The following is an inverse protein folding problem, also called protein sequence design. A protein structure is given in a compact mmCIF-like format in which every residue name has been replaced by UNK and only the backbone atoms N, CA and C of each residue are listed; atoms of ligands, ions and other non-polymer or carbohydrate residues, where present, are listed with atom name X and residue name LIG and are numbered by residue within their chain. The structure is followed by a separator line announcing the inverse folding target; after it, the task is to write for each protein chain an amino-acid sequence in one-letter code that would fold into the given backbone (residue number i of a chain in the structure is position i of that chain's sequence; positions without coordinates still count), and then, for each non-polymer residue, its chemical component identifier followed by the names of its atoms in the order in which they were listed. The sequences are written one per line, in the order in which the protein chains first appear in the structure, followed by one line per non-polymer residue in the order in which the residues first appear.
data_IF_134365910890
#
_entry.id   IF_134365910890
#
_cell.length_a   1.000
_cell.length_b   1.000
_cell.length_c   1.000
_cell.angle_alpha   90.00
_cell.angle_beta   90.00
_cell.angle_gamma   90.00
#
_symmetry.space_group_name_H-M   'P 1'
#
loop_
_entity.id
_entity.type
_entity.pdbx_description
1 polymer ?
#
# COMPACT_ATOMS: atom_id res chain seq x y z
N UNK A 1 -73.39 29.32 59.56
CA UNK A 1 -74.82 28.59 59.14
C UNK A 1 -73.79 27.61 58.43
N UNK A 2 -73.79 26.21 58.72
CA UNK A 2 -74.54 25.32 58.29
C UNK A 2 -73.60 24.63 57.80
N UNK A 3 -73.77 23.07 58.06
CA UNK A 3 -73.74 21.69 57.97
C UNK A 3 -72.17 21.26 57.04
N UNK A 4 -71.49 20.30 57.66
CA UNK A 4 -71.92 19.20 57.32
C UNK A 4 -72.24 18.12 56.19
N UNK A 5 -71.30 17.31 55.70
CA UNK A 5 -71.28 15.81 55.83
C UNK A 5 -69.36 15.55 55.82
N UNK A 6 -69.46 14.25 56.78
CA UNK A 6 -68.28 13.14 57.00
C UNK A 6 -69.07 11.92 55.81
N UNK A 7 -68.17 11.39 54.90
CA UNK A 7 -68.10 10.14 54.97
C UNK A 7 -67.02 9.63 54.49
N UNK A 8 -66.30 9.01 55.14
CA UNK A 8 -65.17 7.47 55.43
C UNK A 8 -65.31 6.51 54.00
N UNK A 9 -64.29 6.51 53.05
CA UNK A 9 -64.10 5.63 52.14
C UNK A 9 -62.70 4.89 52.64
N UNK A 10 -62.54 3.51 52.71
CA UNK A 10 -61.41 2.62 52.50
C UNK A 10 -60.50 2.41 52.24
N UNK A 11 -58.94 2.10 52.71
CA UNK A 11 -57.29 2.15 52.15
C UNK A 11 -58.25 0.88 51.12
N UNK A 12 -57.14 0.55 50.40
CA UNK A 12 -57.18 -0.34 48.94
C UNK A 12 -55.76 0.01 48.63
N UNK A 13 -54.90 -0.95 49.47
CA UNK A 13 -53.65 -1.42 49.31
C UNK A 13 -53.45 -1.98 47.80
N UNK A 14 -52.95 -1.00 46.88
CA UNK A 14 -52.41 -1.60 45.34
C UNK A 14 -50.78 -1.77 45.50
N UNK A 15 -50.23 -3.31 45.79
CA UNK A 15 -48.44 -3.59 45.53
C UNK A 15 -48.06 -3.12 43.60
N UNK A 16 -47.77 -2.11 43.65
CA UNK A 16 -47.06 -1.93 42.28
C UNK A 16 -45.95 -2.55 42.36
N UNK A 17 -45.88 -3.47 41.25
CA UNK A 17 -44.74 -4.10 40.68
C UNK A 17 -43.81 -2.95 39.67
N UNK A 18 -42.60 -2.66 40.11
CA UNK A 18 -42.21 -1.60 39.58
C UNK A 18 -41.00 -2.75 38.29
N UNK A 19 -41.77 -2.77 37.42
CA UNK A 19 -40.82 -3.71 36.26
C UNK A 19 -39.67 -2.53 36.14
N UNK A 20 -38.36 -3.10 36.22
CA UNK A 20 -37.30 -2.77 35.79
C UNK A 20 -37.03 -2.95 34.38
N UNK A 21 -37.29 -2.36 33.23
CA UNK A 21 -36.89 -2.42 32.19
C UNK A 21 -35.51 -2.24 31.79
N UNK A 22 -35.08 -3.27 32.30
CA UNK A 22 -33.20 -3.13 31.68
C UNK A 22 -32.83 -2.52 30.62
N UNK A 23 -32.62 -1.64 29.78
CA UNK A 23 -32.10 -1.30 28.70
C UNK A 23 -30.80 -1.48 28.72
N UNK A 24 -30.56 -2.87 27.83
CA UNK A 24 -29.19 -3.16 27.67
C UNK A 24 -28.94 -2.21 26.72
N UNK A 25 -27.92 -1.45 26.79
CA UNK A 25 -26.69 -0.72 25.79
C UNK A 25 -26.52 -1.81 25.38
N UNK A 26 -27.28 -2.06 23.83
CA UNK A 26 -26.17 -2.90 22.67
C UNK A 26 -25.06 -1.90 22.81
N UNK A 27 -23.73 -2.30 22.82
CA UNK A 27 -22.50 -1.62 22.16
C UNK A 27 -22.75 -2.11 20.79
N UNK A 28 -23.36 -1.39 19.70
CA UNK A 28 -23.23 -1.43 18.59
C UNK A 28 -21.62 -0.87 18.15
N UNK A 29 -20.29 -1.88 18.41
CA UNK A 29 -19.30 -1.45 17.39
C UNK A 29 -20.14 -2.11 16.31
N UNK A 30 -20.40 -0.64 15.25
CA UNK A 30 -20.12 -0.86 13.69
C UNK A 30 -19.52 -1.58 13.16
N UNK A 31 -19.05 -2.71 13.11
CA UNK A 31 -18.48 -3.46 12.20
C UNK A 31 -18.91 -2.95 10.75
N UNK A 32 -18.06 -2.15 10.33
CA UNK A 32 -18.44 -1.50 8.93
C UNK A 32 -18.15 -2.84 8.06
N UNK A 33 -19.36 -2.62 7.59
CA UNK A 33 -19.47 -3.94 6.49
C UNK A 33 -18.90 -3.80 5.20
N UNK A 34 -17.34 -4.29 5.14
CA UNK A 34 -16.30 -4.77 4.62
C UNK A 34 -16.21 -5.61 3.31
N UNK A 35 -17.15 -6.43 4.15
CA UNK A 35 -17.12 -7.89 3.90
C UNK A 35 -17.34 -7.88 2.68
N UNK A 36 -16.35 -8.73 1.44
CA UNK A 36 -15.86 -8.77 0.30
C UNK A 36 -15.59 -7.66 -0.36
N UNK A 37 -15.37 -6.27 0.28
CA UNK A 37 -14.29 -5.43 -0.43
C UNK A 37 -12.86 -5.66 -0.16
N UNK A 38 -12.16 -5.11 -1.13
CA UNK A 38 -10.83 -5.00 -0.94
C UNK A 38 -10.29 -3.42 -0.89
N UNK A 39 -9.03 -3.34 -0.92
CA UNK A 39 -8.76 -1.91 -0.84
C UNK A 39 -8.85 -1.59 -2.22
N UNK A 40 -9.08 -0.36 -2.82
CA UNK A 40 -9.22 -0.15 -3.89
C UNK A 40 -7.50 0.59 -4.59
N UNK A 41 -6.12 -0.27 -3.78
CA UNK A 41 -5.31 0.34 -4.44
C UNK A 41 -4.57 -1.39 -4.81
N UNK A 42 -5.49 -2.54 -4.49
CA UNK A 42 -4.64 -3.91 -5.32
C UNK A 42 -5.84 -4.30 -6.26
N UNK A 43 -4.91 -4.11 -7.91
CA UNK A 43 -6.11 -4.61 -8.28
C UNK A 43 -5.45 -6.06 -9.09
N UNK A 44 -4.12 -6.22 -9.07
CA UNK A 44 -3.78 -7.94 -9.18
C UNK A 44 -2.13 -8.16 -8.25
N UNK A 45 -2.33 -9.00 -7.40
CA UNK A 45 -1.53 -9.35 -6.73
C UNK A 45 -0.96 -10.96 -6.66
N UNK A 46 0.10 -11.55 -7.14
CA UNK A 46 1.12 -12.29 -7.54
C UNK A 46 0.79 -13.56 -6.08
N UNK A 47 0.83 -14.86 -7.03
CA UNK A 47 0.93 -15.93 -5.95
C UNK A 47 2.07 -15.86 -5.37
N UNK A 48 3.00 -15.23 -5.43
CA UNK A 48 4.64 -14.91 -4.96
C UNK A 48 4.44 -13.75 -3.58
N UNK A 49 3.63 -13.03 -3.23
CA UNK A 49 2.97 -12.16 -2.37
C UNK A 49 2.02 -12.64 -1.33
N UNK A 50 2.64 -12.81 -0.27
CA UNK A 50 1.96 -13.76 0.92
C UNK A 50 1.48 -12.37 1.63
N UNK A 51 1.70 -11.55 2.09
CA UNK A 51 1.75 -10.76 2.53
C UNK A 51 1.87 -9.25 1.94
N UNK A 52 0.69 -8.34 2.51
CA UNK A 52 0.71 -7.11 2.25
C UNK A 52 0.47 -6.14 2.92
N UNK A 53 1.21 -4.61 3.22
CA UNK A 53 1.09 -4.33 4.61
C UNK A 53 0.42 -2.51 3.85
N UNK A 54 -1.06 -2.36 4.57
CA UNK A 54 -1.29 -0.90 3.81
C UNK A 54 -1.45 -0.26 5.35
N UNK A 55 -0.93 0.61 5.67
CA UNK A 55 -0.72 1.81 6.47
C UNK A 55 -1.82 3.35 6.55
N UNK A 56 -2.66 3.09 6.80
CA UNK A 56 -4.03 4.43 7.21
C UNK A 56 -3.10 5.16 8.24
N UNK A 57 -2.69 6.51 7.97
CA UNK A 57 -2.05 7.12 8.39
C UNK A 57 -3.25 7.99 9.16
N UNK A 58 -4.07 8.52 8.53
CA UNK A 58 -5.34 9.21 9.49
C UNK A 58 -5.90 8.69 10.34
N UNK A 59 -5.68 6.97 10.61
CA UNK A 59 -6.56 6.73 11.84
C UNK A 59 -5.08 5.93 12.56
N UNK A 60 -3.52 5.75 12.26
CA UNK A 60 -2.88 5.70 13.10
C UNK A 60 -3.03 3.97 12.98
N UNK A 61 -2.78 3.45 11.99
CA UNK A 61 -3.68 1.40 12.24
C UNK A 61 -2.78 1.21 10.82
N UNK A 62 -2.07 -0.16 10.88
CA UNK A 62 -1.07 -0.87 9.79
C UNK A 62 -2.54 -2.21 9.56
N UNK A 63 -2.66 -1.85 8.41
CA UNK A 63 -3.50 -3.29 7.92
C UNK A 63 -2.60 -4.25 7.26
N UNK A 64 -3.44 -5.99 7.95
CA UNK A 64 -2.54 -6.65 7.17
C UNK A 64 -3.49 -7.32 5.87
N UNK A 65 -2.85 -7.42 4.96
CA UNK A 65 -3.86 -8.60 3.96
C UNK A 65 -2.78 -9.69 3.45
N UNK A 66 -3.67 -11.01 3.50
CA UNK A 66 -2.83 -12.04 3.27
C UNK A 66 -3.31 -12.50 2.21
N UNK A 67 -2.88 -13.43 1.38
CA UNK A 67 -3.76 -14.77 0.01
C UNK A 67 -4.08 -15.90 1.00
N UNK A 68 -5.42 -16.10 0.44
CA UNK A 68 -5.94 -17.16 0.75
C UNK A 68 -6.33 -17.80 -0.04
N UNK A 69 -7.06 -19.18 -0.47
CA UNK A 69 -7.51 -19.79 -1.39
C UNK A 69 -8.84 -19.02 -2.11
N UNK A 70 -9.08 -18.16 -1.87
CA UNK A 70 -10.22 -17.55 -2.15
C UNK A 70 -9.80 -15.57 -2.57
N UNK A 71 -8.46 -15.83 -2.56
CA UNK A 71 -8.08 -14.39 -2.88
C UNK A 71 -7.06 -14.19 -1.61
N UNK A 72 -7.42 -12.16 -2.37
CA UNK A 72 -6.50 -11.60 -0.48
C UNK A 72 -7.75 -10.86 0.09
N UNK A 73 -7.26 -11.42 1.15
CA UNK A 73 -8.70 -11.02 2.61
C UNK A 73 -8.29 -10.14 3.29
N UNK A 74 -8.52 -9.48 4.48
CA UNK A 74 -8.24 -8.57 5.26
C UNK A 74 -7.58 -9.80 6.35
N UNK A 75 -6.85 -9.71 7.11
CA UNK A 75 -6.44 -10.74 8.25
C UNK A 75 -6.60 -10.22 9.27
N UNK A 76 -5.55 -8.84 9.59
CA UNK A 76 -5.75 -8.58 10.92
C UNK A 76 -5.22 -6.66 10.95
N UNK A 77 -5.80 -5.85 12.07
CA UNK A 77 -5.33 -4.52 11.92
C UNK A 77 -4.69 -4.62 13.14
N UNK A 78 -3.47 -3.45 13.39
CA UNK A 78 -2.65 -2.64 14.40
C UNK A 78 -2.53 -1.60 14.57
N UNK A 79 -2.33 -1.07 15.63
CA UNK A 79 -1.57 0.54 15.99
C UNK A 79 -0.47 0.75 15.27
N UNK A 80 0.07 1.74 14.96
CA UNK A 80 1.07 2.21 14.76
C UNK A 80 1.48 3.57 14.53
N UNK A 81 2.63 3.94 14.88
CA UNK A 81 3.12 5.13 14.87
C UNK A 81 4.33 6.01 13.67
N UNK A 82 3.93 6.83 13.30
CA UNK A 82 4.10 7.83 11.88
C UNK A 82 4.91 8.93 12.51
N UNK A 83 5.53 9.50 11.45
CA UNK A 83 5.97 10.81 11.55
C UNK A 83 5.36 11.87 12.53
N UNK A 84 6.50 12.58 13.46
CA UNK A 84 5.45 14.06 14.20
C UNK A 84 4.89 15.03 13.15
N UNK A 85 5.68 15.37 12.18
CA UNK A 85 4.60 15.81 11.38
C UNK A 85 3.82 15.39 10.45
N UNK A 86 2.96 14.18 10.81
CA UNK A 86 2.33 13.25 9.71
C UNK A 86 2.80 12.61 8.78
N UNK A 87 1.72 13.19 7.45
CA UNK A 87 2.73 12.01 6.39
C UNK A 87 2.26 12.83 5.00
N UNK A 88 3.40 12.71 4.19
CA UNK A 88 3.17 13.37 2.91
C UNK A 88 4.51 13.79 2.70
N UNK A 89 5.72 13.24 3.08
CA UNK A 89 6.94 13.55 3.23
C UNK A 89 7.56 14.17 1.81
N UNK A 90 8.16 15.27 1.84
CA UNK A 90 8.84 15.78 0.31
C UNK A 90 10.09 16.04 0.17
N UNK A 91 10.55 16.31 1.74
CA UNK A 91 12.33 17.12 1.55
C UNK A 91 12.65 15.88 2.91
N UNK A 92 13.85 15.85 3.16
CA UNK A 92 14.90 14.72 4.25
C UNK A 92 14.74 16.28 5.40
N UNK A 93 14.71 15.38 6.91
CA UNK A 93 14.23 16.07 7.71
C UNK A 93 12.75 16.62 8.09
N UNK A 94 11.85 16.55 7.44
CA UNK A 94 10.58 17.45 7.41
C UNK A 94 9.79 16.13 8.70
N UNK A 95 10.41 15.01 9.21
CA UNK A 95 9.26 14.48 10.03
C UNK A 95 8.21 13.86 9.53
N UNK A 96 8.42 13.52 8.47
CA UNK A 96 6.69 13.10 8.19
C UNK A 96 6.80 11.94 7.35
N UNK A 97 6.34 10.52 7.26
CA UNK A 97 5.86 9.52 6.92
C UNK A 97 5.53 9.48 5.21
N UNK A 98 5.84 9.00 3.87
CA UNK A 98 6.05 9.12 2.73
C UNK A 98 4.71 8.53 2.27
N UNK A 99 4.39 9.16 1.56
CA UNK A 99 2.99 8.48 0.71
C UNK A 99 3.33 7.57 -0.59
N UNK A 100 2.53 6.46 -0.77
CA UNK A 100 3.07 5.71 -1.80
C UNK A 100 3.38 4.59 -1.74
N UNK A 101 3.45 3.75 -3.34
CA UNK A 101 4.29 2.32 -2.62
C UNK A 101 5.25 2.22 -2.46
N UNK A 102 5.70 1.48 -1.13
CA UNK A 102 7.12 1.17 -1.19
C UNK A 102 7.19 -0.55 -1.44
N UNK A 103 8.64 -1.07 -0.67
CA UNK A 103 8.97 -2.51 -0.69
C UNK A 103 9.90 -2.21 0.40
N UNK A 104 9.71 -3.20 0.81
CA UNK A 104 11.02 -3.98 2.10
C UNK A 104 12.08 -4.23 1.47
N UNK A 105 13.27 -3.81 1.76
CA UNK A 105 14.59 -4.14 1.27
C UNK A 105 15.59 -4.64 1.67
N UNK A 106 15.42 -5.03 2.95
CA UNK A 106 15.96 -5.98 3.63
C UNK A 106 15.42 -6.34 5.37
N UNK A 107 15.92 -7.52 5.95
CA UNK A 107 15.74 -7.22 7.49
C UNK A 107 16.77 -7.02 7.86
N UNK A 108 17.06 -5.89 8.98
CA UNK A 108 18.50 -5.74 9.49
C UNK A 108 18.70 -6.17 11.01
N UNK A 109 19.50 -6.49 11.19
CA UNK A 109 20.01 -7.20 12.91
C UNK A 109 20.12 -6.05 13.64
N UNK A 110 18.75 -6.19 14.34
CA UNK A 110 18.38 -4.59 15.20
C UNK A 110 19.79 -5.10 16.57
N UNK A 111 20.64 -5.93 16.80
CA UNK A 111 21.65 -6.35 18.16
C UNK A 111 22.69 -5.18 17.63
N UNK A 112 22.64 -4.98 16.43
CA UNK A 112 23.49 -3.57 16.02
C UNK A 112 22.98 -1.72 15.88
N UNK A 113 21.88 -2.16 15.94
CA UNK A 113 20.93 -0.92 16.24
C UNK A 113 20.47 0.12 17.44
N UNK A 114 20.59 0.80 17.08
CA UNK A 114 20.45 1.89 18.21
C UNK A 114 18.63 0.94 19.37
N UNK A 115 18.26 0.87 20.49
CA UNK A 115 17.48 0.14 21.15
C UNK A 115 16.22 1.12 20.34
N UNK A 116 16.02 2.75 20.29
CA UNK A 116 14.86 2.87 19.99
C UNK A 116 13.78 2.19 18.20
N UNK A 117 14.80 1.36 17.61
CA UNK A 117 13.91 0.64 16.54
C UNK A 117 13.68 -0.88 17.18
N UNK A 118 13.58 -1.16 18.18
CA UNK A 118 12.65 -2.32 18.69
C UNK A 118 13.41 -3.87 18.31
N UNK A 119 12.47 -4.69 18.34
CA UNK A 119 12.99 -6.13 18.30
C UNK A 119 13.06 -6.63 16.53
N UNK A 120 12.40 -5.62 15.51
CA UNK A 120 12.39 -5.69 14.20
C UNK A 120 13.19 -4.20 13.50
N UNK A 121 13.60 -4.72 12.16
CA UNK A 121 13.31 -3.36 11.44
C UNK A 121 13.51 -3.69 9.98
N UNK A 122 13.21 -2.87 9.10
CA UNK A 122 12.97 -4.06 8.20
C UNK A 122 12.82 -1.85 7.33
N UNK A 123 13.89 -1.98 6.47
CA UNK A 123 14.46 -0.43 5.67
C UNK A 123 13.41 -0.62 4.32
N UNK A 124 12.57 0.57 3.95
CA UNK A 124 11.91 0.85 2.63
C UNK A 124 12.55 1.46 1.65
N UNK A 125 12.31 1.15 0.64
CA UNK A 125 12.79 1.80 -0.63
C UNK A 125 12.54 3.04 -1.19
N UNK A 126 12.51 4.14 0.02
CA UNK A 126 12.17 5.54 0.01
C UNK A 126 13.30 6.09 -0.25
N UNK A 127 13.70 7.19 -1.27
CA UNK A 127 12.74 7.65 -2.34
C UNK A 127 12.69 6.41 -3.57
N UNK A 128 11.71 5.50 -3.89
CA UNK A 128 11.78 5.50 -4.83
C UNK A 128 11.67 5.95 -6.14
N UNK A 129 11.40 5.49 -7.38
CA UNK A 129 11.56 5.76 -8.82
C UNK A 129 10.74 7.16 -8.71
N UNK A 130 8.98 7.17 -8.33
CA UNK A 130 8.25 7.72 -8.63
C UNK A 130 8.73 10.00 -7.34
N UNK A 131 9.24 9.01 -6.44
CA UNK A 131 9.37 10.12 -5.87
C UNK A 131 10.79 10.99 -5.98
N UNK A 132 11.77 10.32 -6.82
CA UNK A 132 12.72 10.77 -7.22
C UNK A 132 12.17 11.90 -8.61
N UNK A 133 11.33 11.15 -9.45
CA UNK A 133 10.52 11.63 -10.50
C UNK A 133 10.45 13.42 -10.29
N UNK A 134 9.82 12.97 -8.46
CA UNK A 134 9.03 14.31 -7.74
C UNK A 134 10.05 15.42 -7.11
N UNK A 135 10.96 15.23 -7.52
CA UNK A 135 12.28 15.38 -6.36
C UNK A 135 12.04 15.70 -4.84
N UNK A 136 11.59 14.38 -4.18
CA UNK A 136 11.24 14.25 -3.21
C UNK A 136 12.66 13.58 -2.56
N UNK A 137 12.77 13.91 -1.29
CA UNK A 137 14.71 13.80 -0.36
C UNK A 137 14.09 13.36 0.76
N UNK A 138 15.52 12.63 1.21
CA UNK A 138 15.85 12.06 2.67
C UNK A 138 16.07 10.46 2.06
N UNK A 139 16.01 9.32 3.54
CA UNK A 139 16.27 8.54 3.41
C UNK A 139 16.03 7.84 4.41
N UNK A 140 15.95 6.89 5.18
CA UNK A 140 16.11 5.97 6.25
C UNK A 140 14.58 6.07 6.66
N UNK A 141 13.54 5.41 5.76
CA UNK A 141 12.24 5.47 6.41
C UNK A 141 12.43 3.77 6.23
N UNK A 142 11.85 3.29 7.76
CA UNK A 142 11.86 1.81 8.04
C UNK A 142 10.42 1.74 8.44
N UNK A 143 9.94 0.71 8.41
CA UNK A 143 9.03 -0.02 9.25
C UNK A 143 9.74 -0.84 10.41
N UNK A 144 9.43 -0.22 11.81
CA UNK A 144 10.28 -0.54 12.91
C UNK A 144 9.71 -0.98 14.33
N UNK A 145 9.95 -1.25 15.13
CA UNK A 145 9.87 -1.88 16.48
C UNK A 145 9.89 -0.20 16.95
N UNK A 146 9.53 -0.40 18.89
CA UNK A 146 9.86 0.30 19.64
C UNK A 146 10.71 0.15 20.82
N UNK A 147 11.40 0.76 21.24
CA UNK A 147 12.30 0.79 22.41
C UNK A 147 11.42 -0.06 23.43
N UNK A 148 12.26 -0.96 23.74
CA UNK A 148 11.83 -1.89 25.41
C UNK A 148 11.75 -1.28 26.28
N UNK A 149 12.28 -0.14 26.66
CA UNK A 149 12.26 0.99 28.38
C UNK A 149 11.03 2.03 27.63
N UNK A 150 10.47 2.02 26.64
CA UNK A 150 9.81 3.27 26.16
C UNK A 150 8.83 2.73 24.66
N UNK A 151 7.70 1.59 25.78
CA UNK A 151 7.16 0.62 24.60
C UNK A 151 5.47 1.15 24.17
N UNK A 152 5.14 2.62 25.00
CA UNK A 152 3.84 3.06 24.52
C UNK A 152 4.90 4.36 23.54
N UNK A 153 4.01 4.69 22.55
CA UNK A 153 4.20 5.78 21.03
C UNK A 153 3.03 6.49 21.27
N UNK A 154 2.69 7.73 20.88
CA UNK A 154 1.40 8.84 20.23
C UNK A 154 1.43 8.31 19.00
N UNK A 155 0.31 8.52 18.30
CA UNK A 155 0.23 8.15 16.79
C UNK A 155 1.51 8.77 16.03
N UNK A 156 1.74 10.30 16.64
CA UNK A 156 2.64 11.36 15.92
C UNK A 156 4.27 11.64 16.77
N UNK A 157 4.99 10.20 16.66
CA UNK A 157 6.43 10.21 17.25
C UNK A 157 7.19 10.13 16.47
N UNK A 158 7.49 9.60 15.67
CA UNK A 158 9.02 9.27 14.46
C UNK A 158 9.40 9.89 13.64
N UNK A 159 10.45 10.04 13.02
CA UNK A 159 10.94 11.10 12.02
C UNK A 159 10.71 11.05 10.47
N UNK A 160 9.66 10.06 10.78
CA UNK A 160 8.80 9.81 9.49
C UNK A 160 8.89 7.79 9.10
N UNK A 161 9.42 7.15 9.90
CA UNK A 161 9.43 5.38 10.01
C UNK A 161 8.12 5.23 10.03
N UNK A 162 7.35 4.33 10.00
CA UNK A 162 6.32 3.39 10.13
C UNK A 162 7.08 2.50 11.63
N UNK A 163 6.06 3.03 13.06
CA UNK A 163 6.70 2.28 13.93
C UNK A 163 5.29 1.16 14.87
N UNK A 164 5.53 0.06 14.99
CA UNK A 164 4.47 -1.00 15.56
C UNK A 164 5.01 -1.34 16.90
N UNK A 165 3.87 -1.63 18.12
CA UNK A 165 4.75 -2.60 19.33
C UNK A 165 5.41 -3.59 18.96
N UNK A 166 6.43 -3.73 19.59
CA UNK A 166 7.36 -5.13 19.75
C UNK A 166 6.76 -6.51 18.91
N UNK A 167 5.85 -6.89 19.91
CA UNK A 167 4.71 -7.90 20.14
C UNK A 167 4.11 -7.86 18.55
N UNK A 168 3.28 -7.02 18.15
CA UNK A 168 2.74 -6.88 16.76
C UNK A 168 3.59 -6.85 15.65
N UNK A 169 4.67 -6.49 15.45
CA UNK A 169 5.51 -6.41 14.52
C UNK A 169 6.50 -7.97 14.79
N UNK A 170 6.64 -8.78 16.02
CA UNK A 170 7.17 -9.74 15.46
C UNK A 170 6.56 -11.02 15.00
N UNK A 171 5.26 -11.02 15.22
CA UNK A 171 4.32 -11.88 14.36
C UNK A 171 3.89 -11.81 13.03
N UNK A 172 4.67 -10.37 12.35
CA UNK A 172 4.86 -10.50 11.51
C UNK A 172 6.22 -10.71 10.10
N UNK A 173 7.60 -10.92 11.32
CA UNK A 173 8.97 -11.20 10.91
C UNK A 173 8.71 -12.08 9.82
N UNK A 174 8.53 -13.40 10.19
CA UNK A 174 8.55 -14.47 8.71
C UNK A 174 8.01 -14.72 7.91
N UNK A 175 6.91 -13.81 8.27
CA UNK A 175 5.98 -13.27 7.06
C UNK A 175 6.33 -12.43 5.91
N UNK A 176 7.35 -10.83 5.79
CA UNK A 176 7.87 -10.11 5.49
C UNK A 176 9.00 -10.48 4.27
N UNK A 177 8.72 -10.59 3.52
CA UNK A 177 9.92 -10.97 2.31
C UNK A 177 10.57 -9.92 1.93
N UNK A 178 11.75 -9.63 1.86
CA UNK A 178 12.75 -8.58 1.34
C UNK A 178 12.23 -8.31 -0.59
N UNK A 179 12.15 -6.97 -0.69
CA UNK A 179 11.78 -7.11 -2.39
C UNK A 179 10.60 -7.60 -2.97
N UNK A 180 9.87 -8.48 -2.12
CA UNK A 180 8.78 -8.88 -2.30
C UNK A 180 7.07 -8.30 -1.58
N UNK A 181 7.22 -8.10 -0.19
CA UNK A 181 6.13 -7.50 0.33
C UNK A 181 5.71 -6.03 -0.23
N UNK A 182 5.03 -5.82 -0.63
CA UNK A 182 4.88 -4.26 -0.35
C UNK A 182 4.57 -3.76 0.73
N UNK A 183 4.71 -2.47 0.78
CA UNK A 183 3.98 -1.54 2.37
C UNK A 183 3.52 -0.63 1.45
N UNK A 184 2.24 -0.28 1.09
CA UNK A 184 1.23 0.97 0.81
C UNK A 184 1.40 1.82 2.16
N UNK A 185 1.47 3.11 2.33
CA UNK A 185 1.32 4.03 2.67
C UNK A 185 0.33 4.92 2.51
N UNK A 186 -1.07 4.65 2.72
CA UNK A 186 -1.71 5.73 2.72
C UNK A 186 -2.04 7.18 3.41
N UNK A 187 -3.05 7.99 3.45
CA UNK A 187 -4.15 8.29 3.69
C UNK A 187 -4.85 8.26 4.83
N UNK A 188 -5.67 7.59 3.94
CA UNK A 188 -7.08 6.89 4.68
C UNK A 188 -6.96 5.38 3.64
N UNK A 189 -7.18 4.72 4.07
CA UNK A 189 -7.55 3.27 3.34
C UNK A 189 -8.84 3.29 2.88
N UNK A 190 -9.11 3.40 1.81
CA UNK A 190 -9.72 3.34 0.58
C UNK A 190 -10.29 2.08 -0.01
N UNK A 191 -11.49 1.69 0.15
CA UNK A 191 -12.44 0.25 -0.27
C UNK A 191 -12.86 0.32 -1.47
N UNK A 192 -12.90 -0.76 -2.36
CA UNK A 192 -13.80 -0.76 -3.67
C UNK A 192 -14.23 -2.77 -3.48
N UNK A 193 -15.64 -2.17 -4.52
CA UNK A 193 -15.83 -4.08 -5.07
C UNK A 193 -14.86 -4.35 -6.02
N UNK A 194 -14.78 -5.64 -5.30
CA UNK A 194 -14.18 -6.45 -6.65
C UNK A 194 -14.28 -6.43 -8.18
N UNK A 195 -15.91 -5.59 -8.56
CA UNK A 195 -16.10 -5.14 -9.66
C UNK A 195 -15.40 -4.14 -10.60
N UNK A 196 -15.34 -3.60 -9.55
CA UNK A 196 -14.39 -1.66 -10.15
C UNK A 196 -13.08 -2.44 -10.09
N UNK A 197 -12.20 -3.19 -9.11
CA UNK A 197 -11.15 -3.52 -9.30
C UNK A 197 -10.96 -4.31 -10.71
N UNK A 198 -11.62 -4.95 -11.01
CA UNK A 198 -11.68 -6.05 -12.76
C UNK A 198 -11.23 -5.32 -13.56
N UNK A 199 -12.32 -4.17 -14.01
CA UNK A 199 -12.82 -3.38 -15.22
C UNK A 199 -10.86 -2.54 -15.11
N UNK A 200 -10.58 -1.96 -14.11
CA UNK A 200 -9.46 -1.21 -14.34
C UNK A 200 -7.95 -1.73 -13.98
N UNK A 201 -7.91 -2.88 -13.71
CA UNK A 201 -6.85 -4.07 -13.75
C UNK A 201 -6.98 -5.02 -15.00
N UNK A 202 -8.14 -5.20 -15.78
CA UNK A 202 -8.13 -5.62 -17.22
C UNK A 202 -7.60 -4.24 -18.36
N UNK A 203 -8.08 -2.88 -18.11
CA UNK A 203 -7.68 -1.82 -18.81
C UNK A 203 -5.92 -2.25 -18.68
N UNK A 204 -5.12 -2.08 -17.46
CA UNK A 204 -4.07 -2.08 -17.12
C UNK A 204 -2.90 -2.79 -17.57
N UNK A 205 -3.67 -4.22 -17.41
CA UNK A 205 -3.01 -5.34 -18.30
C UNK A 205 -2.78 -5.71 -19.55
N UNK A 206 -3.73 -4.55 -20.61
CA UNK A 206 -3.72 -4.29 -21.73
C UNK A 206 -2.67 -3.45 -22.05
N UNK A 207 -2.20 -2.74 -21.39
CA UNK A 207 -1.50 -1.53 -21.47
C UNK A 207 -0.13 -2.23 -21.21
N UNK A 208 0.03 -2.88 -20.07
CA UNK A 208 1.08 -3.79 -19.82
C UNK A 208 2.06 -4.57 -21.01
N UNK A 209 1.00 -5.37 -21.23
CA UNK A 209 0.95 -6.62 -22.14
C UNK A 209 1.36 -6.09 -23.69
N UNK A 210 1.08 -4.82 -24.04
CA UNK A 210 1.37 -3.91 -25.40
C UNK A 210 2.75 -4.03 -25.58
N UNK A 211 3.23 -3.35 -24.17
CA UNK A 211 4.48 -2.76 -23.71
C UNK A 211 5.45 -4.40 -23.87
N UNK A 212 4.96 -5.18 -23.35
CA UNK A 212 5.79 -6.63 -23.44
C UNK A 212 5.13 -6.93 -24.80
N UNK A 213 4.68 -7.29 -25.77
CA UNK A 213 4.69 -7.53 -27.04
C UNK A 213 5.37 -6.39 -27.87
N UNK A 214 5.37 -5.21 -27.69
CA UNK A 214 6.55 -4.36 -28.83
C UNK A 214 7.76 -4.46 -28.27
N UNK A 215 8.19 -4.80 -26.90
CA UNK A 215 9.85 -5.27 -26.85
C UNK A 215 9.83 -6.44 -27.52
N UNK A 216 9.06 -7.29 -27.28
CA UNK A 216 9.30 -8.57 -28.01
C UNK A 216 9.48 -8.61 -29.32
N UNK A 217 8.11 -7.92 -30.02
CA UNK A 217 8.63 -7.62 -31.73
C UNK A 217 10.00 -7.04 -32.09
N UNK A 218 10.07 -5.97 -31.23
CA UNK A 218 11.31 -5.22 -31.84
C UNK A 218 10.60 -4.36 -31.88
N UNK A 219 9.01 -3.97 -31.92
CA UNK A 219 8.67 -2.42 -32.14
C UNK A 219 9.12 -1.32 -31.63
N UNK A 220 9.94 -0.42 -31.81
CA UNK A 220 10.57 0.62 -31.30
C UNK A 220 9.53 1.34 -31.14
N UNK A 221 8.59 1.57 -32.09
CA UNK A 221 7.37 2.88 -32.09
C UNK A 221 6.63 2.98 -31.39
N UNK A 222 5.70 1.84 -31.10
CA UNK A 222 4.78 1.16 -29.90
C UNK A 222 5.85 1.19 -28.61
N UNK A 223 6.55 0.87 -28.28
CA UNK A 223 7.62 0.59 -27.29
C UNK A 223 7.62 2.38 -26.66
N UNK A 224 8.42 2.70 -27.19
CA UNK A 224 8.47 4.20 -27.33
C UNK A 224 6.89 5.22 -26.84
N UNK A 225 5.71 4.87 -27.72
CA UNK A 225 4.71 5.77 -27.38
C UNK A 225 4.42 5.50 -26.27
N UNK A 226 4.16 4.28 -25.41
CA UNK A 226 3.95 3.99 -23.93
C UNK A 226 4.50 4.96 -22.96
N UNK A 227 5.60 5.54 -23.46
CA UNK A 227 6.54 6.94 -22.93
C UNK A 227 6.28 8.36 -22.38
N UNK A 228 5.23 8.50 -21.23
CA UNK A 228 5.21 10.07 -21.54
C UNK A 228 6.39 10.95 -21.72
N UNK A 229 5.88 12.38 -22.48
CA UNK A 229 6.92 13.24 -22.91
C UNK A 229 7.77 13.61 -21.47
N UNK A 230 7.34 13.71 -20.30
CA UNK A 230 7.85 14.16 -19.17
C UNK A 230 8.61 12.51 -18.27
N UNK A 231 8.83 11.77 -18.93
CA UNK A 231 9.06 10.29 -18.67
C UNK A 231 10.96 10.88 -18.10
N UNK A 232 11.12 9.87 -16.87
CA UNK A 232 13.00 10.10 -16.21
C UNK A 232 12.96 8.66 -15.99
N UNK A 233 14.43 8.41 -15.92
CA UNK A 233 15.13 7.26 -16.19
C UNK A 233 16.44 7.59 -15.34
N UNK A 234 16.42 7.74 -14.16
CA UNK A 234 17.96 8.18 -13.17
C UNK A 234 17.44 9.80 -13.70
N UNK A 235 18.53 9.53 -14.59
CA UNK A 235 19.12 11.20 -15.50
C UNK A 235 18.64 11.16 -16.28
N UNK A 236 18.27 10.14 -16.86
CA UNK A 236 17.70 10.62 -18.43
C UNK A 236 16.38 11.13 -18.42
N UNK A 237 16.33 11.92 -19.82
CA UNK A 237 14.76 12.63 -20.09
C UNK A 237 14.33 11.62 -20.94
N UNK A 238 13.06 11.55 -21.43
CA UNK A 238 12.67 11.12 -22.82
C UNK A 238 13.74 10.42 -23.78
N UNK A 239 13.78 11.65 -24.53
CA UNK A 239 14.98 11.60 -25.63
C UNK A 239 16.15 11.08 -25.91
N UNK A 240 16.92 10.99 -24.61
CA UNK A 240 18.28 10.13 -23.62
C UNK A 240 17.71 9.01 -24.29
N UNK A 241 16.55 8.70 -23.23
CA UNK A 241 16.12 6.92 -22.84
C UNK A 241 15.21 6.43 -24.63
N UNK A 242 15.34 6.93 -25.14
CA UNK A 242 14.83 6.82 -26.52
C UNK A 242 15.85 6.75 -27.63
N UNK A 243 16.98 6.81 -27.32
CA UNK A 243 18.78 7.40 -28.45
C UNK A 243 18.79 5.45 -27.75
N UNK A 244 18.65 5.84 -25.92
CA UNK A 244 19.70 4.54 -25.76
C UNK A 244 18.60 3.19 -26.12
N UNK A 245 17.51 3.34 -25.96
CA UNK A 245 16.32 2.07 -26.40
C UNK A 245 16.80 1.49 -28.18
N UNK A 246 17.14 3.01 -28.84
CA UNK A 246 17.33 2.51 -30.48
C UNK A 246 18.68 1.57 -30.43
N UNK A 247 19.55 1.91 -30.04
CA UNK A 247 20.72 0.64 -29.81
C UNK A 247 20.74 -0.13 -28.93
N UNK A 248 19.64 -0.38 -28.27
CA UNK A 248 19.27 -1.72 -27.57
C UNK A 248 18.38 -2.60 -28.23
N UNK A 249 17.59 -1.57 -29.18
CA UNK A 249 16.24 -2.86 -29.98
C UNK A 249 17.48 -3.33 -31.49
N UNK A 250 18.16 -2.72 -31.64
CA UNK A 250 19.14 -2.42 -33.10
C UNK A 250 20.02 -3.81 -33.04
N UNK A 251 20.75 -4.02 -31.27
CA UNK A 251 21.87 -4.87 -31.11
C UNK A 251 21.41 -6.01 -30.61
N UNK A 252 19.62 -6.43 -30.30
CA UNK A 252 19.28 -7.42 -29.44
C UNK A 252 18.02 -7.99 -30.40
N UNK A 253 18.19 -8.88 -30.95
CA UNK A 253 16.72 -10.47 -31.41
C UNK A 253 16.40 -10.99 -29.99
N UNK A 254 15.02 -10.58 -29.62
CA UNK A 254 14.62 -11.74 -28.48
C UNK A 254 13.62 -12.65 -29.39
N UNK A 255 13.88 -13.83 -28.26
CA UNK A 255 13.06 -15.08 -29.08
C UNK A 255 11.91 -15.04 -28.24
N UNK A 256 11.41 -14.16 -27.28
CA UNK A 256 10.46 -13.95 -26.54
C UNK A 256 10.42 -13.31 -25.23
N UNK A 257 9.67 -12.75 -24.68
CA UNK A 257 9.10 -11.55 -23.47
C UNK A 257 8.34 -12.40 -22.21
N UNK A 258 8.56 -13.08 -21.59
CA UNK A 258 7.58 -13.16 -20.16
C UNK A 258 8.04 -11.91 -19.24
N UNK A 259 6.92 -12.05 -18.63
CA UNK A 259 6.28 -11.30 -17.46
C UNK A 259 5.83 -12.29 -16.11
N UNK A 260 6.92 -12.65 -15.61
CA UNK A 260 5.95 -13.52 -13.72
C UNK A 260 5.98 -12.43 -12.70
N UNK A 261 4.89 -12.89 -12.19
CA UNK A 261 4.86 -12.55 -10.50
C UNK A 261 4.62 -11.04 -10.56
N UNK A 262 3.56 -10.74 -11.64
CA UNK A 262 3.04 -9.30 -11.87
C UNK A 262 2.01 -8.79 -10.62
N UNK A 263 2.20 -7.86 -10.04
CA UNK A 263 1.83 -7.15 -9.28
C UNK A 263 1.69 -5.64 -9.69
N UNK A 264 0.07 -5.56 -9.53
CA UNK A 264 -0.28 -3.90 -10.12
C UNK A 264 -1.57 -3.61 -8.63
N UNK A 265 -0.62 -2.08 -8.66
CA UNK A 265 -1.49 -1.81 -7.89
C UNK A 265 -1.65 0.30 -8.31
N UNK A 266 -2.66 0.54 -7.49
CA UNK A 266 -2.76 1.89 -7.87
C UNK A 266 -1.73 2.59 -6.72
N UNK A 267 -1.63 4.23 -6.89
CA UNK A 267 -0.77 5.02 -5.85
C UNK A 267 -2.24 5.41 -5.29
N UNK A 268 -2.00 5.00 -3.41
CA UNK A 268 -2.94 5.58 -2.23
C UNK A 268 -3.25 7.31 -2.59
N UNK A 269 -2.31 8.02 -3.14
CA UNK A 269 -2.18 9.16 -2.69
C UNK A 269 -2.27 10.36 -4.34
N UNK A 270 -1.99 9.70 -5.00
CA UNK A 270 -1.56 10.70 -6.76
C UNK A 270 -3.02 9.70 -7.43
N UNK A 271 -3.96 10.27 -7.74
CA UNK A 271 -5.12 9.93 -8.47
C UNK A 271 -4.88 9.68 -10.34
N UNK A 272 -5.01 8.32 -10.86
CA UNK A 272 -4.51 7.78 -12.16
C UNK A 272 -3.16 7.87 -12.19
N UNK A 273 -2.51 7.48 -11.21
CA UNK A 273 -0.91 6.48 -10.87
C UNK A 273 -1.03 5.43 -10.58
N UNK A 274 -0.16 4.53 -11.22
CA UNK A 274 -0.24 3.07 -11.25
C UNK A 274 1.41 2.48 -11.17
N UNK A 275 1.44 1.65 -10.44
CA UNK A 275 3.08 0.89 -10.55
C UNK A 275 2.69 -0.41 -10.88
N UNK A 276 3.22 -1.18 -12.15
CA UNK A 276 3.41 -2.23 -12.53
C UNK A 276 4.32 -3.51 -11.31
N UNK A 277 5.33 -3.88 -10.89
CA UNK A 277 6.37 -4.74 -10.72
C UNK A 277 6.33 -6.17 -11.45
N UNK A 278 6.78 -6.50 -11.79
CA UNK A 278 7.32 -8.03 -12.46
C UNK A 278 8.87 -8.45 -12.73
N UNK A 279 8.97 -9.80 -12.48
CA UNK A 279 10.08 -10.36 -13.03
C UNK A 279 9.85 -10.20 -14.55
N UNK A 280 10.39 -9.98 -15.40
CA UNK A 280 10.88 -9.78 -17.05
C UNK A 280 12.16 -11.12 -17.27
N UNK A 281 11.47 -12.13 -17.49
CA UNK A 281 12.41 -12.94 -18.63
C UNK A 281 12.63 -12.91 -20.28
N UNK A 282 13.70 -12.15 -20.79
CA UNK A 282 13.79 -11.99 -21.97
C UNK A 282 14.69 -12.92 -22.48
N UNK A 283 14.04 -13.98 -23.45
CA UNK A 283 14.68 -14.99 -24.53
C UNK A 283 16.29 -14.61 -25.11
N UNK A 284 17.17 -14.98 -24.92
CA UNK A 284 18.41 -14.12 -26.28
C UNK A 284 19.00 -15.43 -26.30
N UNK A 285 19.75 -15.43 -27.25
CA UNK A 285 20.45 -16.50 -28.26
C UNK A 285 21.80 -16.76 -27.12
N UNK A 286 21.92 -15.72 -26.13
CA UNK A 286 22.90 -16.28 -25.16
C UNK A 286 22.05 -17.42 -23.95
N UNK A 287 20.48 -17.34 -23.94
CA UNK A 287 19.74 -18.08 -22.89
C UNK A 287 19.00 -16.76 -22.20
N UNK A 288 18.02 -17.32 -21.12
CA UNK A 288 17.52 -16.03 -20.30
C UNK A 288 17.93 -15.53 -19.61
N UNK A 289 17.67 -13.62 -19.63
CA UNK A 289 17.81 -12.50 -18.90
C UNK A 289 16.90 -12.43 -17.58
N UNK A 290 16.75 -12.57 -16.85
CA UNK A 290 16.07 -12.36 -15.72
C UNK A 290 16.03 -11.04 -14.87
N UNK A 291 15.21 -10.29 -14.94
CA UNK A 291 15.63 -8.67 -14.10
C UNK A 291 14.02 -8.29 -13.19
N UNK A 292 13.80 -8.11 -12.34
CA UNK A 292 12.91 -7.67 -12.04
C UNK A 292 12.22 -6.11 -12.07
N UNK A 293 11.24 -5.52 -12.37
CA UNK A 293 11.20 -4.27 -13.41
C UNK A 293 10.39 -3.75 -12.73
N UNK A 294 9.98 -2.28 -12.02
CA UNK A 294 9.36 -1.53 -11.82
C UNK A 294 8.85 0.32 -12.81
N UNK A 295 7.49 0.07 -13.27
CA UNK A 295 7.00 0.78 -14.29
C UNK A 295 5.83 1.90 -13.41
N UNK A 296 6.45 3.18 -13.25
CA UNK A 296 5.28 3.67 -12.82
C UNK A 296 4.30 4.26 -14.14
N UNK A 297 2.94 4.27 -13.98
CA UNK A 297 1.58 4.38 -15.39
C UNK A 297 1.33 5.70 -14.57
N UNK A 298 1.09 6.73 -15.41
CA UNK A 298 -0.26 7.52 -15.88
C UNK A 298 -1.00 7.19 -16.56
N UNK A 299 -2.42 7.15 -16.13
CA UNK A 299 -3.69 6.87 -17.01
C UNK A 299 -3.88 8.41 -17.11
N UNK A 300 -4.55 8.93 -18.55
CA UNK A 300 -4.70 10.24 -18.73
C UNK A 300 -6.25 10.10 -18.66
N UNK A 301 -7.25 11.19 -18.89
CA UNK A 301 -8.43 11.22 -18.82
C UNK A 301 -9.42 10.51 -19.76
N UNK A 302 -8.78 10.65 -20.96
CA UNK A 302 -9.31 9.64 -22.20
C UNK A 302 -8.52 8.27 -22.39
N UNK A 303 -7.83 7.84 -21.25
CA UNK A 303 -7.57 6.48 -21.03
C UNK A 303 -6.34 6.00 -21.63
N UNK A 304 -5.72 7.19 -21.97
CA UNK A 304 -4.36 6.53 -22.29
C UNK A 304 -3.75 6.29 -21.30
N UNK A 305 -2.68 4.77 -21.44
CA UNK A 305 -1.54 4.84 -20.40
C UNK A 305 -0.12 4.85 -20.74
N UNK A 306 0.22 6.34 -19.82
CA UNK A 306 2.00 6.28 -20.11
C UNK A 306 2.87 6.04 -19.22
N UNK A 307 3.63 5.37 -19.98
CA UNK A 307 4.96 4.88 -18.67
C UNK A 307 5.34 6.84 -17.64
N UNK A 308 5.69 7.13 -17.03
CA UNK A 308 6.57 7.87 -16.22
C UNK A 308 7.57 8.19 -15.47
N UNK A 309 7.90 6.92 -14.94
CA UNK A 309 9.36 6.52 -14.52
C UNK A 309 9.19 5.16 -14.08
N UNK A 310 10.62 4.30 -13.96
CA UNK A 310 10.80 3.02 -14.28
C UNK A 310 12.02 2.86 -13.30
N UNK A 311 12.34 1.82 -12.81
CA UNK A 311 13.21 1.35 -11.94
C UNK A 311 13.57 -0.27 -11.99
N UNK A 312 14.76 -0.84 -11.94
CA UNK A 312 14.47 -1.85 -11.10
C UNK A 312 14.79 -2.65 -10.01
N UNK A 313 13.92 -3.15 -9.28
CA UNK A 313 13.16 -3.31 -8.15
C UNK A 313 14.61 -4.22 -7.31
#
# INVERSE_FOLDING_TARGET
MTFYNCRQFSVLASLGYLLMCGFALADTTAETETDGLLPLYLLEVPDSVDDILIADTSAATMHRFVRSDAGIMHEDQRYMSIGQAGAGKEKAWDRKTPLGVYFITESLDTSKLHDKYGAAAFPLDYPNAWDRFNKRTGYGIWLHGVDHNNPQRPPLDTDGCLSLPNEELLRLVDSLQPLVTPVIVARQLDWASPADLDALRLEFRVALDMWRQSLEQGDLVTYLSLYADDFIYRDMSRDDWSSYKLGVFEARQLAGVALDDVLLVADPEVKNLYLSRFTQVLMTDSGPVTTTKRLYWRRSDDRQWRIVSEDSG
#
